data_IF_407664512129
#
_entry.id   IF_407664512129
#
_cell.length_a   1.000
_cell.length_b   1.000
_cell.length_c   1.000
_cell.angle_alpha   90.00
_cell.angle_beta   90.00
_cell.angle_gamma   90.00
#
_symmetry.space_group_name_H-M   'P 1'
#
loop_
_entity.id
_entity.type
_entity.pdbx_description
1 polymer ?
#
# COMPACT_ATOMS: atom_id res chain seq x y z
N UNK A 1 14.34 21.94 -21.84
CA UNK A 1 14.45 21.56 -20.72
C UNK A 1 13.21 20.52 -20.50
N UNK A 2 13.21 19.08 -20.22
CA UNK A 2 12.13 18.22 -20.28
C UNK A 2 11.42 18.47 -18.67
N UNK A 3 10.48 19.23 -18.48
CA UNK A 3 9.75 19.03 -17.35
C UNK A 3 9.44 17.13 -16.76
N UNK A 4 10.84 17.07 -16.76
CA UNK A 4 10.83 15.25 -15.93
C UNK A 4 9.94 15.17 -14.97
N UNK A 5 8.71 14.83 -15.17
CA UNK A 5 8.11 14.32 -13.69
C UNK A 5 6.98 15.47 -13.24
N UNK A 6 6.13 15.40 -13.20
CA UNK A 6 5.28 16.52 -12.61
C UNK A 6 5.11 16.73 -11.48
N UNK A 7 5.98 15.95 -10.80
CA UNK A 7 5.74 15.69 -9.14
C UNK A 7 7.02 16.15 -8.21
N UNK A 8 7.45 17.15 -7.67
CA UNK A 8 8.61 17.31 -7.24
C UNK A 8 8.93 15.95 -5.67
N UNK A 9 10.10 15.66 -5.81
CA UNK A 9 10.90 14.59 -4.97
C UNK A 9 10.26 14.55 -3.50
N UNK A 10 9.94 15.73 -2.83
CA UNK A 10 9.25 15.53 -1.67
C UNK A 10 8.04 15.25 -1.47
N UNK A 11 7.24 15.55 -2.37
CA UNK A 11 5.78 14.82 -2.94
C UNK A 11 5.66 13.24 -3.26
N UNK A 12 6.87 12.69 -4.01
CA UNK A 12 6.94 11.15 -4.23
C UNK A 12 7.31 10.71 -2.75
N UNK A 13 8.50 11.64 -1.89
CA UNK A 13 8.47 10.22 -0.80
C UNK A 13 7.25 10.88 0.38
N UNK A 14 6.43 11.94 0.21
CA UNK A 14 4.91 12.19 0.93
C UNK A 14 3.71 11.06 1.12
N UNK A 15 4.21 10.35 -1.08
CA UNK A 15 3.10 9.20 -1.32
C UNK A 15 3.62 7.95 -0.79
N UNK A 16 4.87 7.92 -0.81
CA UNK A 16 5.47 6.50 -0.10
C UNK A 16 5.25 6.43 1.29
N UNK A 17 5.74 7.19 2.18
CA UNK A 17 5.13 7.01 3.57
C UNK A 17 3.95 7.32 4.33
N UNK A 18 3.31 7.84 3.51
CA UNK A 18 1.59 7.81 3.18
C UNK A 18 1.05 6.46 3.12
N UNK A 19 1.56 5.91 2.12
CA UNK A 19 1.15 4.52 1.56
C UNK A 19 1.07 3.37 2.29
N UNK A 20 2.66 3.67 3.01
CA UNK A 20 3.28 2.66 3.88
C UNK A 20 2.13 2.57 5.32
N UNK A 21 1.98 3.92 5.91
CA UNK A 21 1.27 4.40 6.73
C UNK A 21 -0.37 3.37 6.74
N UNK A 22 -0.63 3.89 5.54
CA UNK A 22 -2.05 3.04 5.20
C UNK A 22 -2.04 1.61 5.38
N UNK A 23 -1.13 1.07 5.08
CA UNK A 23 -0.55 -0.27 4.96
C UNK A 23 -0.49 -1.20 6.10
N UNK A 24 -0.21 0.15 7.51
CA UNK A 24 -0.02 -0.96 8.54
C UNK A 24 -1.22 -0.59 9.31
N UNK A 25 -1.67 0.90 8.93
CA UNK A 25 -3.47 0.83 9.69
C UNK A 25 -4.37 -0.36 8.76
N UNK A 26 -3.96 -0.90 7.90
CA UNK A 26 -5.08 -2.14 7.48
C UNK A 26 -4.09 -3.10 8.18
N UNK A 27 -3.00 -3.68 8.06
CA UNK A 27 -2.70 -4.51 8.76
C UNK A 27 -3.48 -4.71 10.11
N UNK A 28 -3.61 -3.76 10.88
CA UNK A 28 -4.25 -3.22 11.74
C UNK A 28 -5.70 -3.58 12.29
N UNK A 29 -6.40 -2.99 11.24
CA UNK A 29 -7.45 -3.69 11.04
C UNK A 29 -7.51 -5.02 10.41
N UNK A 30 -7.31 -5.78 9.53
CA UNK A 30 -7.06 -7.41 9.74
C UNK A 30 -7.21 -7.85 10.97
N UNK A 31 -6.02 -7.94 12.02
CA UNK A 31 -5.76 -8.12 12.99
C UNK A 31 -7.30 -8.60 13.73
N UNK A 32 -7.92 -7.33 14.13
CA UNK A 32 -9.13 -6.93 14.84
C UNK A 32 -10.31 -7.83 13.80
N UNK A 33 -10.59 -7.33 12.24
CA UNK A 33 -11.70 -8.31 12.16
C UNK A 33 -11.24 -9.80 12.31
N UNK A 34 -10.13 -10.45 11.88
CA UNK A 34 -9.80 -11.76 12.56
C UNK A 34 -10.06 -12.06 13.72
N UNK A 35 -9.65 -11.60 14.67
CA UNK A 35 -10.13 -12.05 16.18
C UNK A 35 -11.42 -11.92 16.35
N UNK A 36 -12.30 -11.21 16.17
CA UNK A 36 -13.77 -10.34 16.28
C UNK A 36 -14.65 -11.36 15.74
N UNK A 37 -14.02 -11.88 14.06
CA UNK A 37 -14.81 -13.21 13.44
C UNK A 37 -14.44 -14.19 14.26
N UNK A 38 -13.65 -14.86 14.57
CA UNK A 38 -12.91 -16.42 15.39
C UNK A 38 -14.09 -16.49 16.62
N UNK A 39 -13.67 -15.14 17.37
CA UNK A 39 -14.69 -15.71 18.65
C UNK A 39 -16.57 -15.25 18.18
N UNK A 40 -16.82 -14.28 17.28
CA UNK A 40 -18.33 -14.45 17.26
C UNK A 40 -18.58 -16.12 16.87
N UNK A 41 -17.74 -16.75 15.77
CA UNK A 41 -18.13 -18.06 15.03
C UNK A 41 -17.80 -19.22 16.04
N UNK A 42 -17.22 -18.50 16.90
CA UNK A 42 -17.08 -19.97 18.43
C UNK A 42 -19.01 -19.75 18.96
N UNK A 43 -19.20 -18.54 19.00
CA UNK A 43 -20.14 -18.10 20.15
C UNK A 43 -21.69 -18.38 19.08
N UNK A 44 -21.19 -18.70 17.60
CA UNK A 44 -22.53 -18.55 17.13
C UNK A 44 -22.97 -20.00 16.63
N UNK A 45 -24.04 -20.28 16.63
CA UNK A 45 -24.71 -21.76 15.91
C UNK A 45 -24.85 -21.96 14.74
N UNK A 46 -23.97 -23.39 14.41
CA UNK A 46 -23.21 -23.21 13.32
C UNK A 46 -23.33 -22.81 11.64
N UNK A 47 -24.72 -22.31 11.40
CA UNK A 47 -25.01 -22.00 10.24
C UNK A 47 -24.41 -20.53 9.99
N UNK A 48 -24.73 -19.80 11.01
CA UNK A 48 -24.36 -18.26 11.37
C UNK A 48 -22.70 -18.02 11.19
N UNK A 49 -22.20 -19.43 12.03
CA UNK A 49 -20.92 -19.30 11.95
C UNK A 49 -20.24 -19.72 10.70
N UNK A 50 -20.64 -20.30 9.47
CA UNK A 50 -20.48 -20.69 8.29
C UNK A 50 -20.47 -19.03 7.42
N UNK A 51 -21.21 -18.61 7.80
CA UNK A 51 -21.85 -17.53 6.58
C UNK A 51 -21.06 -16.59 7.31
N UNK A 52 -19.95 -15.92 8.61
CA UNK A 52 -19.34 -14.98 8.99
C UNK A 52 -17.58 -15.47 8.82
N UNK A 53 -17.83 -16.76 8.51
CA UNK A 53 -16.41 -17.49 8.00
C UNK A 53 -16.03 -17.01 6.36
N UNK A 54 -17.10 -17.27 5.54
CA UNK A 54 -17.28 -17.41 4.42
C UNK A 54 -17.23 -15.40 4.17
N UNK A 55 -17.60 -14.54 4.51
CA UNK A 55 -17.83 -13.16 4.45
C UNK A 55 -16.05 -12.74 5.00
N UNK A 56 -15.83 -13.57 6.02
CA UNK A 56 -14.25 -13.00 6.41
C UNK A 56 -12.94 -13.55 5.30
N UNK A 57 -13.32 -14.49 4.66
CA UNK A 57 -12.60 -14.93 3.33
C UNK A 57 -13.16 -14.19 1.98
N UNK A 58 -14.05 -13.55 1.88
CA UNK A 58 -14.49 -12.84 0.69
C UNK A 58 -13.54 -11.63 1.26
N UNK A 59 -13.23 -10.74 2.29
CA UNK A 59 -13.09 -9.46 2.83
C UNK A 59 -11.29 -9.78 2.75
N UNK A 60 -10.64 -10.76 3.25
CA UNK A 60 -9.55 -11.22 3.31
C UNK A 60 -9.15 -11.29 1.52
N UNK A 61 -9.62 -11.59 0.71
CA UNK A 61 -9.43 -11.56 -0.88
C UNK A 61 -9.22 -9.98 -1.21
N UNK A 62 -10.27 -9.13 -1.06
CA UNK A 62 -10.43 -7.62 -0.85
C UNK A 62 -9.30 -6.71 -0.76
N UNK A 63 -9.14 -7.48 1.22
CA UNK A 63 -7.75 -6.98 1.89
C UNK A 63 -6.70 -7.28 1.10
N UNK A 64 -6.14 -8.13 0.43
CA UNK A 64 -5.12 -8.55 -0.62
C UNK A 64 -4.62 -7.80 -1.75
N UNK A 65 -5.96 -7.43 -2.61
CA UNK A 65 -5.89 -6.98 -3.56
C UNK A 65 -5.63 -5.29 -3.33
N UNK A 66 -6.26 -4.86 -2.69
CA UNK A 66 -5.55 -3.46 -2.15
C UNK A 66 -4.33 -3.41 -1.64
N UNK A 67 -4.16 -4.16 -1.10
CA UNK A 67 -2.45 -4.68 -0.40
C UNK A 67 -1.36 -4.80 -1.37
N UNK A 68 -2.20 -5.13 -2.65
CA UNK A 68 -1.15 -5.60 -3.73
C UNK A 68 -1.34 -4.37 -4.34
N UNK A 69 -2.54 -3.52 -4.78
CA UNK A 69 -2.46 -2.18 -5.48
C UNK A 69 -1.38 -0.99 -4.70
N UNK A 70 -1.39 -1.41 -3.40
CA UNK A 70 -0.61 -0.17 -2.79
C UNK A 70 1.15 -0.27 -3.02
N UNK A 71 1.95 -1.90 -2.71
CA UNK A 71 2.25 -2.30 -2.94
C UNK A 71 3.36 -1.69 -4.15
N UNK A 72 1.96 -2.09 -5.43
CA UNK A 72 3.01 -1.83 -6.76
C UNK A 72 2.47 -0.19 -7.31
N UNK A 73 1.93 0.92 -6.57
CA UNK A 73 1.94 1.98 -6.23
C UNK A 73 3.11 2.53 -5.66
N UNK A 74 3.82 2.41 -4.07
CA UNK A 74 5.28 2.34 -3.98
C UNK A 74 5.77 1.96 -4.40
N UNK A 75 6.37 0.89 -4.94
CA UNK A 75 7.10 0.07 -6.02
C UNK A 75 7.43 1.17 -7.77
N UNK A 76 6.16 1.71 -7.93
CA UNK A 76 6.42 2.41 -9.23
C UNK A 76 6.35 4.08 -8.55
N UNK A 77 6.35 4.75 -7.73
CA UNK A 77 6.68 5.80 -7.37
C UNK A 77 8.43 5.66 -6.73
N UNK A 78 8.90 4.48 -5.61
CA UNK A 78 10.08 4.23 -5.99
C UNK A 78 11.02 4.95 -6.78
N UNK A 79 10.58 3.95 -7.95
CA UNK A 79 11.19 4.05 -9.39
C UNK A 79 11.15 5.19 -9.89
N UNK A 80 10.29 6.12 -9.93
CA UNK A 80 10.11 7.39 -10.62
C UNK A 80 11.28 8.27 -9.79
N UNK A 81 11.59 8.35 -7.95
CA UNK A 81 12.16 9.34 -7.43
C UNK A 81 13.40 9.03 -7.70
N UNK A 82 13.68 7.33 -7.95
CA UNK A 82 15.17 7.02 -8.36
C UNK A 82 15.77 7.59 -10.16
N UNK A 83 14.68 7.31 -10.58
CA UNK A 83 14.80 7.79 -12.16
C UNK A 83 15.06 9.65 -11.93
N UNK A 84 14.43 10.41 -11.26
CA UNK A 84 14.73 11.70 -11.10
C UNK A 84 15.88 11.55 -10.84
N UNK A 85 16.26 11.44 -9.38
CA UNK A 85 17.57 12.15 -8.91
C UNK A 85 18.85 11.62 -9.74
N UNK A 86 19.19 10.12 -10.34
CA UNK A 86 19.87 10.03 -11.21
C UNK A 86 20.13 10.76 -12.55
N UNK A 87 18.94 11.52 -12.79
CA UNK A 87 18.46 12.62 -14.06
C UNK A 87 19.29 13.43 -13.55
N UNK A 88 19.12 14.36 -12.56
CA UNK A 88 19.02 15.59 -11.61
C UNK A 88 20.77 15.52 -11.49
N UNK A 89 21.50 14.29 -11.36
CA UNK A 89 22.80 13.94 -10.97
C UNK A 89 23.67 13.92 -12.21
N UNK A 90 23.11 13.66 -13.20
CA UNK A 90 23.53 13.44 -14.52
C UNK A 90 23.65 15.26 -15.04
N UNK A 91 22.56 15.95 -15.29
CA UNK A 91 22.70 17.20 -15.69
C UNK A 91 23.67 18.12 -14.49
N UNK A 92 23.19 17.64 -13.66
CA UNK A 92 24.59 18.68 -12.71
C UNK A 92 25.85 18.20 -13.36
N UNK A 93 26.27 16.98 -13.59
CA UNK A 93 27.73 16.64 -13.74
C UNK A 93 27.96 17.57 -15.14
N UNK A 94 27.13 17.43 -16.17
CA UNK A 94 27.17 17.99 -17.24
C UNK A 94 27.27 19.35 -17.55
N UNK A 95 26.67 20.16 -15.96
CA UNK A 95 27.17 21.56 -16.09
C UNK A 95 27.80 22.15 -15.77
N UNK A 96 28.50 21.20 -15.00
CA UNK A 96 30.09 21.49 -14.21
C UNK A 96 31.56 21.10 -15.15
N UNK A 97 31.23 20.86 -16.40
CA UNK A 97 32.02 20.33 -17.42
C UNK A 97 32.54 21.55 -18.34
#
# INVERSE_FOLDING_TARGET
MAQLTGFEAGTLQQIISRTMEQVSAMEAARGRVEDATQTMAAAARAEAGIVLQRRLTEWQSEYSDIKNKLDVLNTQVQALLTQRTNTDDSTTSSAAA
#
